data_IF_404859053039
#
_entry.id   IF_404859053039
#
_cell.length_a   1.000
_cell.length_b   1.000
_cell.length_c   1.000
_cell.angle_alpha   90.00
_cell.angle_beta   90.00
_cell.angle_gamma   90.00
#
_symmetry.space_group_name_H-M   'P 1'
#
loop_
_entity.id
_entity.type
_entity.pdbx_description
1 polymer ?
#
# COMPACT_ATOMS: atom_id res chain seq x y z
N UNK A 1 -19.10 10.38 19.14
CA UNK A 1 -17.48 10.41 18.37
C UNK A 1 -17.35 9.24 17.58
N UNK A 2 -16.87 9.24 16.28
CA UNK A 2 -16.78 8.06 15.64
C UNK A 2 -15.24 7.58 15.77
N UNK A 3 -15.51 6.57 16.50
CA UNK A 3 -13.88 5.69 17.17
C UNK A 3 -13.51 5.11 16.01
N UNK A 4 -12.22 4.55 15.95
CA UNK A 4 -11.35 3.83 14.77
C UNK A 4 -11.85 2.29 14.69
N UNK A 5 -12.48 1.73 13.69
CA UNK A 5 -12.98 0.67 13.13
C UNK A 5 -12.07 -0.75 13.78
N UNK A 6 -12.31 -1.63 13.68
CA UNK A 6 -11.38 -2.50 13.78
C UNK A 6 -10.33 -2.86 12.43
N UNK A 7 -8.86 -3.36 13.34
CA UNK A 7 -7.80 -3.31 12.11
C UNK A 7 -8.37 -4.20 10.93
N UNK A 8 -8.13 -3.12 9.95
CA UNK A 8 -8.12 -4.34 8.55
C UNK A 8 -6.87 -4.22 7.70
N UNK A 9 -6.81 -5.84 6.70
CA UNK A 9 -5.96 -6.35 6.39
C UNK A 9 -5.10 -4.80 5.36
N UNK A 10 -3.94 -4.75 5.14
CA UNK A 10 -3.33 -4.06 4.28
C UNK A 10 -3.02 -5.34 3.19
N UNK A 11 -3.21 -5.04 1.81
CA UNK A 11 -2.57 -6.18 1.00
C UNK A 11 -1.08 -5.55 0.56
N UNK A 12 -0.88 -4.23 -0.13
CA UNK A 12 -0.16 -3.62 -0.45
C UNK A 12 1.01 -2.53 0.01
N UNK A 13 1.73 -2.52 0.35
CA UNK A 13 2.34 -1.11 0.18
C UNK A 13 2.93 -0.71 -0.83
N UNK A 14 3.01 0.69 -1.00
CA UNK A 14 3.36 1.16 -2.37
C UNK A 14 4.36 2.43 -2.02
N UNK A 15 3.98 2.69 -0.82
CA UNK A 15 5.17 4.03 -0.64
C UNK A 15 5.24 4.14 1.09
N UNK A 16 6.70 4.36 1.22
CA UNK A 16 6.56 4.49 2.91
C UNK A 16 7.60 5.19 3.36
N UNK A 17 7.52 6.32 4.36
CA UNK A 17 8.39 6.90 4.62
C UNK A 17 7.98 7.55 6.14
N UNK A 18 8.78 7.06 6.77
CA UNK A 18 8.29 6.55 8.33
C UNK A 18 7.03 6.35 8.80
N UNK A 19 6.41 5.55 7.79
CA UNK A 19 5.11 5.36 7.75
C UNK A 19 4.26 5.32 6.72
N UNK A 20 2.73 4.11 6.29
CA UNK A 20 2.77 4.18 4.77
C UNK A 20 2.27 5.46 4.83
N UNK A 21 2.45 5.90 3.49
CA UNK A 21 1.85 6.88 2.57
C UNK A 21 1.36 6.64 1.44
N UNK A 22 1.29 5.26 0.75
CA UNK A 22 0.17 4.78 -0.32
C UNK A 22 -0.04 3.18 -0.04
N UNK A 23 -0.93 2.76 -0.77
CA UNK A 23 -1.42 1.61 -0.69
C UNK A 23 -2.62 0.93 -1.02
N UNK A 24 -2.74 -0.12 -0.89
CA UNK A 24 -4.00 -0.83 -0.94
C UNK A 24 -4.27 -1.73 0.59
N UNK A 25 -5.57 -1.43 1.06
CA UNK A 25 -5.79 -1.75 1.92
C UNK A 25 -7.45 -2.16 2.19
N UNK A 26 -8.03 -2.76 3.44
CA UNK A 26 -9.82 -2.98 3.60
C UNK A 26 -9.69 -1.80 4.17
N UNK A 27 -11.30 -0.68 4.11
CA UNK A 27 -11.80 -0.32 4.99
C UNK A 27 -13.37 -0.44 4.55
N UNK A 28 -13.86 -0.67 5.76
CA UNK A 28 -15.39 -1.41 5.82
C UNK A 28 -15.26 -2.56 5.17
N UNK A 29 -14.30 -3.44 5.22
CA UNK A 29 -14.00 -4.84 4.65
C UNK A 29 -14.05 -4.59 3.11
N UNK A 30 -13.56 -3.18 2.27
CA UNK A 30 -13.62 -3.53 0.94
C UNK A 30 -12.37 -3.14 0.69
N UNK A 31 -11.71 -3.51 -0.63
CA UNK A 31 -10.64 -3.38 -0.75
C UNK A 31 -10.60 -1.80 -1.36
N UNK A 32 -9.95 -0.59 -0.97
CA UNK A 32 -9.45 0.74 -0.94
C UNK A 32 -7.80 0.82 -1.34
N UNK A 33 -7.57 1.65 -2.28
CA UNK A 33 -6.79 2.40 -2.41
C UNK A 33 -6.89 3.25 -1.20
N UNK A 34 -5.66 3.78 -0.71
CA UNK A 34 -5.16 4.62 0.01
C UNK A 34 -3.86 5.67 -0.24
N UNK A 35 -4.07 7.10 -0.45
CA UNK A 35 -2.83 8.21 0.16
C UNK A 35 -2.91 9.19 1.03
N UNK A 36 -2.21 9.03 1.63
CA UNK A 36 -1.50 10.09 2.82
C UNK A 36 -1.34 11.52 2.28
N UNK A 37 -2.25 12.45 2.87
CA UNK A 37 -2.35 14.19 2.56
C UNK A 37 -1.40 14.68 3.69
N UNK A 38 -0.93 15.48 3.25
CA UNK A 38 -0.25 16.54 3.92
C UNK A 38 -1.13 17.56 5.30
N UNK A 39 -1.80 17.12 6.20
CA UNK A 39 -2.40 18.22 7.37
C UNK A 39 -1.69 19.37 7.87
N UNK A 40 -1.90 20.27 6.81
CA UNK A 40 -1.34 21.45 7.45
C UNK A 40 -1.92 22.18 8.96
N UNK A 41 -2.58 21.50 9.46
CA UNK A 41 -2.72 21.77 11.38
C UNK A 41 -1.82 21.01 12.02
N UNK A 42 -1.24 19.56 11.72
CA UNK A 42 -0.59 19.15 12.18
C UNK A 42 1.10 19.28 11.82
N UNK A 43 1.04 19.95 10.66
CA UNK A 43 2.32 20.20 10.08
C UNK A 43 3.13 18.72 9.56
N UNK A 44 1.74 17.23 9.43
CA UNK A 44 2.27 16.09 9.23
C UNK A 44 1.96 15.11 7.91
N UNK A 45 2.10 14.83 7.41
CA UNK A 45 1.55 14.03 6.23
C UNK A 45 1.15 12.46 6.93
N UNK A 46 1.39 11.94 8.62
CA UNK A 46 0.66 10.95 8.98
C UNK A 46 -0.84 10.70 9.45
N UNK A 47 -1.33 12.25 9.52
CA UNK A 47 -2.73 11.92 10.08
C UNK A 47 -3.70 11.72 9.32
N UNK A 48 -4.19 12.25 7.98
CA UNK A 48 -4.68 12.25 7.28
C UNK A 48 -4.98 11.86 5.93
N UNK A 49 -5.66 10.55 5.34
CA UNK A 49 -5.47 9.98 4.32
C UNK A 49 -7.00 10.04 3.12
N UNK A 50 -6.81 10.27 2.06
CA UNK A 50 -7.49 10.00 0.87
C UNK A 50 -7.97 8.60 0.69
N UNK A 51 -9.19 7.78 0.64
CA UNK A 51 -9.48 6.32 0.60
C UNK A 51 -10.44 6.15 -0.60
N UNK A 52 -9.98 5.38 -1.32
CA UNK A 52 -11.23 5.07 -2.22
C UNK A 52 -11.58 3.68 -2.31
N UNK A 53 -12.71 3.31 -3.47
CA UNK A 53 -12.60 1.74 -3.56
C UNK A 53 -12.02 1.83 -5.02
N UNK A 54 -11.55 0.04 -5.05
CA UNK A 54 -10.66 0.07 -6.29
C UNK A 54 -11.88 -1.49 -6.51
N UNK A 55 -11.26 -1.84 -7.94
CA UNK A 55 -12.25 -2.80 -8.93
C UNK A 55 -11.23 -4.56 -7.78
N UNK A 56 -12.02 -5.17 -8.25
CA UNK A 56 -10.79 -6.59 -8.19
C UNK A 56 -10.05 -7.01 -9.23
N UNK A 57 -10.08 -6.23 -10.40
CA UNK A 57 -9.27 -6.48 -11.90
C UNK A 57 -7.88 -5.65 -10.76
N UNK A 58 -7.83 -4.40 -10.42
CA UNK A 58 -6.74 -3.32 -9.88
C UNK A 58 -6.06 -4.08 -8.79
N UNK A 59 -7.30 -4.40 -7.60
CA UNK A 59 -6.37 -5.21 -6.59
C UNK A 59 -5.77 -6.46 -7.43
N UNK A 60 -6.13 -7.54 -8.22
CA UNK A 60 -5.57 -8.48 -8.09
C UNK A 60 -3.55 -7.89 -9.27
N UNK A 61 -3.71 -6.95 -10.17
CA UNK A 61 -2.51 -6.31 -10.18
C UNK A 61 -1.74 -5.97 -9.48
N UNK A 62 -2.35 -5.44 -8.39
CA UNK A 62 -1.60 -5.00 -7.07
C UNK A 62 -1.15 -5.42 -6.33
N UNK A 63 -1.64 -6.66 -5.84
CA UNK A 63 -1.55 -8.26 -5.33
C UNK A 63 -0.48 -8.96 -6.01
N UNK A 64 -0.43 -9.13 -7.35
CA UNK A 64 0.38 -9.63 -8.08
C UNK A 64 1.79 -8.81 -8.44
N UNK A 65 1.76 -7.57 -8.15
CA UNK A 65 3.12 -6.93 -8.07
C UNK A 65 3.73 -6.75 -6.64
N UNK A 66 3.12 -6.64 -5.45
CA UNK A 66 3.43 -7.09 -4.40
C UNK A 66 4.04 -8.27 -4.55
N UNK A 67 3.75 -9.27 -4.42
CA UNK A 67 4.11 -10.58 -4.56
C UNK A 67 5.34 -10.80 -5.07
N UNK A 68 5.65 -10.14 -6.44
CA UNK A 68 7.03 -10.23 -6.91
C UNK A 68 7.90 -8.87 -6.34
N UNK A 69 7.25 -8.05 -5.71
CA UNK A 69 8.53 -7.39 -4.94
C UNK A 69 8.90 -8.00 -3.34
N UNK A 70 7.62 -8.55 -3.15
CA UNK A 70 8.23 -9.72 -1.42
C UNK A 70 8.93 -10.76 -2.12
N UNK A 71 8.97 -11.41 -2.98
CA UNK A 71 9.51 -12.13 -3.84
C UNK A 71 11.40 -11.74 -3.91
N UNK A 72 11.47 -10.41 -4.61
CA UNK A 72 12.78 -9.81 -4.37
C UNK A 72 13.30 -9.51 -3.21
N UNK A 73 12.41 -8.95 -2.34
CA UNK A 73 12.74 -8.92 -1.43
C UNK A 73 13.54 -9.52 0.19
N UNK A 74 13.03 -10.97 -0.41
CA UNK A 74 13.59 -12.11 0.35
C UNK A 74 15.07 -12.42 0.10
N UNK A 75 15.30 -12.54 -1.21
CA UNK A 75 16.80 -12.74 -1.78
C UNK A 75 17.52 -11.62 -1.11
N UNK A 76 16.96 -10.61 -1.49
CA UNK A 76 17.27 -9.31 -1.34
C UNK A 76 18.55 -9.46 0.48
N UNK A 77 17.63 -9.42 1.18
CA UNK A 77 17.64 -10.01 2.83
C UNK A 77 18.23 -10.95 2.66
N UNK A 78 18.50 -12.25 1.98
CA UNK A 78 19.65 -12.81 1.95
C UNK A 78 20.47 -12.75 1.28
N UNK A 79 20.88 -11.69 0.81
CA UNK A 79 22.38 -11.17 0.20
C UNK A 79 22.61 -11.48 -1.31
N UNK A 80 21.31 -12.36 -1.51
CA UNK A 80 21.46 -13.01 -3.10
C UNK A 80 21.40 -11.60 -4.47
N UNK A 81 20.58 -11.06 -3.97
CA UNK A 81 20.34 -9.82 -5.07
C UNK A 81 21.21 -8.44 -4.30
N UNK A 82 21.29 -7.34 -5.81
CA UNK A 82 21.31 -6.06 -5.39
C UNK A 82 20.50 -5.28 -5.73
N UNK A 83 21.02 -3.85 -5.30
CA UNK A 83 19.62 -2.86 -5.53
C UNK A 83 19.25 -2.71 -6.67
N UNK A 84 20.29 -2.59 -7.98
CA UNK A 84 20.02 -2.69 -8.98
C UNK A 84 19.25 -3.55 -9.60
N UNK A 85 19.33 -4.78 -9.27
CA UNK A 85 18.46 -6.27 -9.50
C UNK A 85 16.68 -5.55 -8.71
N UNK A 86 16.29 -3.80 -7.90
CA UNK A 86 15.14 -4.49 -7.69
C UNK A 86 14.24 -4.35 -9.13
N UNK A 87 12.87 -5.06 -8.81
CA UNK A 87 11.85 -5.05 -10.15
C UNK A 87 11.07 -4.17 -10.33
N UNK A 88 11.49 -2.82 -9.63
CA UNK A 88 10.34 -1.65 -10.04
C UNK A 88 11.28 -1.02 -10.98
N UNK A 89 12.85 -1.43 -11.42
CA UNK A 89 13.76 -0.70 -12.08
C UNK A 89 13.36 -1.37 -13.83
N UNK A 90 13.29 0.02 -14.71
CA UNK A 90 12.33 -0.53 -16.16
C UNK A 90 13.49 -1.34 -16.51
N UNK A 91 12.84 -2.51 -16.93
CA UNK A 91 13.15 -3.45 -17.77
C UNK A 91 13.84 -4.93 -17.11
N UNK A 92 13.67 -4.48 -15.68
CA UNK A 92 14.62 -5.45 -14.58
C UNK A 92 13.64 -6.85 -14.88
N UNK A 93 12.03 -6.69 -14.84
CA UNK A 93 11.03 -7.02 -14.51
C UNK A 93 10.22 -7.20 -15.33
N UNK A 94 9.93 -7.84 -16.38
CA UNK A 94 8.77 -7.67 -17.78
C UNK A 94 7.46 -7.94 -17.00
N UNK A 95 7.20 -8.34 -15.95
CA UNK A 95 6.07 -8.68 -15.88
C UNK A 95 5.64 -7.34 -14.64
N UNK A 96 6.63 -7.12 -14.21
CA UNK A 96 6.22 -5.79 -13.35
C UNK A 96 5.89 -4.56 -13.75
N UNK A 97 6.53 -4.32 -14.94
CA UNK A 97 6.77 -3.28 -16.16
C UNK A 97 5.67 -3.07 -16.97
N UNK A 98 5.08 -4.28 -17.54
CA UNK A 98 3.75 -4.51 -18.03
C UNK A 98 2.48 -4.08 -16.73
N UNK A 99 2.46 -4.49 -15.50
CA UNK A 99 1.71 -4.39 -14.63
C UNK A 99 1.72 -2.30 -14.35
N UNK A 100 2.61 -2.14 -14.18
CA UNK A 100 2.97 -0.72 -13.98
C UNK A 100 2.49 0.34 -14.80
N UNK A 101 2.84 -0.06 -16.13
CA UNK A 101 1.78 0.69 -17.33
C UNK A 101 0.11 0.48 -17.52
N UNK A 102 -0.04 -0.39 -16.59
CA UNK A 102 -1.51 -0.63 -16.50
C UNK A 102 -2.17 0.46 -15.72
N UNK A 103 -1.52 0.03 -14.02
CA UNK A 103 -1.57 0.97 -12.85
C UNK A 103 -1.26 2.36 -12.83
N UNK A 104 -0.36 2.72 -13.69
CA UNK A 104 0.58 4.20 -13.66
C UNK A 104 -0.76 5.24 -13.62
N UNK A 105 -1.62 4.97 -14.60
CA UNK A 105 -2.87 5.92 -14.49
C UNK A 105 -3.75 6.24 -13.38
N UNK A 106 -4.12 5.16 -13.00
CA UNK A 106 -4.77 4.37 -11.47
C UNK A 106 -4.58 4.94 -10.45
N UNK A 107 -3.04 4.85 -10.17
CA UNK A 107 -2.17 5.25 -9.09
C UNK A 107 -2.03 7.08 -9.10
N UNK A 108 -2.08 7.84 -9.94
CA UNK A 108 -1.47 9.19 -10.42
C UNK A 108 -3.09 10.07 -10.23
N UNK A 109 -4.55 9.36 -10.19
CA UNK A 109 -5.50 10.02 -10.06
C UNK A 109 -5.80 9.71 -8.71
N UNK A 110 -6.93 11.05 -8.56
CA UNK A 110 -7.45 10.51 -7.33
C UNK A 110 -9.05 10.82 -7.41
N UNK A 111 -9.99 9.59 -7.53
CA UNK A 111 -11.14 9.94 -8.52
C UNK A 111 -11.62 11.08 -7.38
N UNK A 112 -13.15 11.56 -7.73
CA UNK A 112 -14.10 12.58 -6.94
C UNK A 112 -14.78 12.34 -5.71
N UNK A 113 -14.84 10.53 -5.67
CA UNK A 113 -15.62 9.88 -4.88
C UNK A 113 -14.88 9.33 -3.60
N UNK A 114 -13.53 10.47 -3.83
CA UNK A 114 -12.59 10.13 -2.60
C UNK A 114 -13.06 10.01 -1.21
N UNK A 115 -12.76 9.96 0.04
CA UNK A 115 -12.88 9.98 1.58
C UNK A 115 -11.79 10.56 1.90
N UNK A 116 -12.00 11.42 2.94
CA UNK A 116 -11.17 11.55 3.87
C UNK A 116 -11.30 10.46 5.00
N UNK A 117 -10.21 10.07 5.74
CA UNK A 117 -9.87 9.25 6.76
C UNK A 117 -8.59 9.56 7.84
N UNK A 118 -8.97 8.65 8.99
CA UNK A 118 -7.52 8.67 9.41
C UNK A 118 -7.34 7.62 10.19
N UNK A 119 -6.09 7.13 10.48
CA UNK A 119 -5.77 5.54 10.19
C UNK A 119 -4.58 5.26 11.54
N UNK A 120 -4.80 4.45 12.22
CA UNK A 120 -3.98 4.10 13.19
C UNK A 120 -3.40 2.45 12.76
N UNK A 121 -2.17 2.58 12.60
CA UNK A 121 -1.09 0.82 12.68
C UNK A 121 -1.14 0.64 13.53
N UNK A 122 -1.57 -0.61 13.31
CA UNK A 122 -1.54 -1.85 14.43
C UNK A 122 -0.22 -3.00 13.51
N UNK A 123 0.81 -3.10 14.42
CA UNK A 123 1.72 -4.10 13.69
C UNK A 123 1.46 -5.49 14.30
N UNK A 124 1.85 -6.31 13.36
CA UNK A 124 1.86 -7.93 13.42
C UNK A 124 2.97 -8.37 13.62
N UNK A 125 2.51 -9.83 14.49
CA UNK A 125 4.11 -10.35 15.11
C UNK A 125 4.17 -11.10 13.92
N UNK A 126 5.19 -10.46 12.63
CA UNK A 126 5.86 -11.86 11.91
C UNK A 126 7.30 -11.62 12.15
N UNK A 127 7.69 -12.33 11.01
CA UNK A 127 9.40 -12.59 11.05
C UNK A 127 9.55 -11.87 10.02
N UNK A 128 8.75 -12.34 8.78
CA UNK A 128 9.29 -10.80 7.46
C UNK A 128 8.09 -9.66 7.74
N UNK A 129 8.78 -8.55 7.76
CA UNK A 129 7.98 -7.11 7.19
C UNK A 129 7.20 -7.48 5.99
N UNK A 130 7.89 -8.06 5.08
CA UNK A 130 7.18 -8.22 3.72
C UNK A 130 6.95 -9.66 3.26
N UNK A 131 5.84 -9.62 3.33
CA UNK A 131 5.08 -10.98 2.75
C UNK A 131 4.28 -10.92 1.93
N UNK A 132 4.08 -12.50 0.83
CA UNK A 132 3.15 -12.30 -0.15
C UNK A 132 1.93 -11.68 -0.03
N UNK A 133 1.00 -12.06 1.19
CA UNK A 133 0.03 -11.77 1.61
C UNK A 133 -0.42 -10.24 1.85
N UNK A 134 0.84 -9.61 2.07
CA UNK A 134 0.72 -8.04 1.96
C UNK A 134 2.40 -7.88 3.73
N UNK A 135 1.81 -6.78 3.90
CA UNK A 135 2.87 -6.40 5.18
C UNK A 135 2.67 -6.84 6.26
N UNK A 136 3.94 -6.72 7.46
CA UNK A 136 3.42 -6.74 9.22
C UNK A 136 2.88 -5.64 9.58
N UNK A 137 1.61 -5.54 9.31
CA UNK A 137 0.94 -4.60 9.50
C UNK A 137 -0.72 -4.50 9.41
N UNK A 138 -1.50 -3.46 9.68
CA UNK A 138 -2.80 -3.25 9.81
C UNK A 138 -3.32 -2.12 10.08
N UNK A 139 -3.98 -1.95 9.20
CA UNK A 139 -4.65 -0.42 9.77
C UNK A 139 -6.08 -0.49 10.49
N UNK A 140 -6.13 0.29 11.26
CA UNK A 140 -8.00 0.52 12.04
C UNK A 140 -8.25 2.62 11.37
N UNK A 141 -9.53 2.02 10.49
CA UNK A 141 -9.66 3.56 9.93
C UNK A 141 -10.60 4.09 10.57
N UNK A 142 -10.70 5.59 10.76
CA UNK A 142 -11.81 6.66 10.77
C UNK A 142 -12.34 7.68 10.01
N UNK A 143 -13.22 7.22 8.89
CA UNK A 143 -13.79 7.60 7.88
C UNK A 143 -13.98 9.28 8.53
N UNK A 144 -14.34 10.98 7.56
CA UNK A 144 -14.17 12.24 8.66
C UNK A 144 -15.27 12.72 7.37
#
# INVERSE_FOLDING_TARGET
MTTYGPPEHVYVENDWYDGPRAGVANVNGLPHRFISQWDEKEDEYMGTFLVWPIDPEELALEQEQWRIFASWNEQYEAGLVGTDSHPGHPGTNTRWDEIDLQLSARRKSVPSNAKQARAQMIHLEREQRYAPIGPAYQLSWRLL
#
